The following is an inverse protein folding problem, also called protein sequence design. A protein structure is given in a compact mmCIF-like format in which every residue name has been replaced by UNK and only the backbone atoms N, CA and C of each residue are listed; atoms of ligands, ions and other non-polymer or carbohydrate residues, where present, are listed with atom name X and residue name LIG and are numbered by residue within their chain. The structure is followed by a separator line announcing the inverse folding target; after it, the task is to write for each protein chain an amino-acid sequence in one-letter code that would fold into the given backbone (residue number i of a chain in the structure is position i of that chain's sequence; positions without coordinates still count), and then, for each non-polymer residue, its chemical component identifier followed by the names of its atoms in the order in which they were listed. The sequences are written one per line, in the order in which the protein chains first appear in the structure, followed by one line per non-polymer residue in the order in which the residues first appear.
data_IF_592709123578
#
_entry.id   IF_592709123578
#
_cell.length_a   1.000
_cell.length_b   1.000
_cell.length_c   1.000
_cell.angle_alpha   90.00
_cell.angle_beta   90.00
_cell.angle_gamma   90.00
#
_symmetry.space_group_name_H-M   'P 1'
#
loop_
_entity.id
_entity.type
_entity.pdbx_description
1 polymer ?
#
# COMPACT_ATOMS: atom_id res chain seq x y z
N UNK A 1 -26.72 19.76 -13.23
CA UNK A 1 -26.91 18.56 -12.13
C UNK A 1 -27.12 17.42 -12.29
N UNK A 2 -25.85 16.87 -12.10
CA UNK A 2 -25.85 15.26 -11.72
C UNK A 2 -25.76 15.07 -10.31
N UNK A 3 -26.42 14.70 -9.69
CA UNK A 3 -25.84 14.48 -7.84
C UNK A 3 -25.31 13.18 -7.94
N UNK A 4 -24.98 12.17 -8.68
CA UNK A 4 -24.31 10.85 -8.20
C UNK A 4 -23.66 11.32 -6.65
N UNK A 5 -24.27 11.38 -5.46
CA UNK A 5 -23.97 11.08 -4.33
C UNK A 5 -23.21 10.11 -4.34
N UNK A 6 -21.12 10.22 -3.90
CA UNK A 6 -20.73 9.28 -3.71
C UNK A 6 -21.54 7.82 -2.13
N UNK A 7 -21.87 7.03 -2.60
CA UNK A 7 -22.55 6.25 -1.67
C UNK A 7 -21.19 5.79 -0.67
N UNK A 8 -21.38 6.54 0.83
CA UNK A 8 -20.43 5.23 1.72
C UNK A 8 -21.33 4.80 2.34
N UNK A 9 -20.56 3.62 2.86
CA UNK A 9 -21.63 2.69 3.46
C UNK A 9 -20.51 2.62 4.76
N UNK A 10 -21.24 2.83 6.16
CA UNK A 10 -20.58 2.29 7.81
C UNK A 10 -21.13 0.59 7.96
N UNK A 11 -19.58 0.68 8.61
CA UNK A 11 -19.74 -1.04 9.15
C UNK A 11 -19.33 -0.84 10.29
N UNK A 12 -19.96 -1.11 11.86
CA UNK A 12 -19.76 -1.45 13.10
C UNK A 12 -18.36 -2.69 13.48
N UNK A 13 -18.36 -3.00 12.56
CA UNK A 13 -17.30 -3.96 12.75
C UNK A 13 -16.55 -4.59 11.38
N UNK A 14 -15.31 -5.09 11.76
CA UNK A 14 -15.03 -5.42 10.33
C UNK A 14 -15.01 -6.57 9.90
N UNK A 15 -15.87 -7.55 10.64
CA UNK A 15 -16.50 -8.83 9.72
C UNK A 15 -17.35 -8.59 8.28
N UNK A 16 -18.21 -7.51 9.11
CA UNK A 16 -19.53 -6.94 7.94
C UNK A 16 -18.57 -6.25 7.02
N UNK A 17 -17.72 -5.69 6.95
CA UNK A 17 -16.74 -5.15 5.67
C UNK A 17 -16.10 -5.95 5.08
N UNK A 18 -15.35 -6.99 5.33
CA UNK A 18 -14.73 -7.85 4.96
C UNK A 18 -16.15 -8.88 4.21
N UNK A 19 -17.20 -9.21 4.97
CA UNK A 19 -18.07 -10.17 3.79
C UNK A 19 -18.60 -9.24 2.33
N UNK A 20 -18.71 -7.83 3.07
CA UNK A 20 -19.06 -6.98 1.69
C UNK A 20 -17.72 -6.81 0.56
N UNK A 21 -16.55 -6.82 0.53
CA UNK A 21 -15.35 -6.77 0.23
C UNK A 21 -15.11 -8.07 -0.66
N UNK A 22 -15.67 -9.48 -0.09
CA UNK A 22 -15.67 -10.51 -0.62
C UNK A 22 -16.44 -11.37 -1.26
N UNK A 23 -18.05 -10.24 -1.04
CA UNK A 23 -19.01 -10.69 -1.57
C UNK A 23 -18.82 -9.49 -3.32
N UNK A 24 -18.20 -9.17 -3.52
CA UNK A 24 -17.82 -8.15 -4.86
C UNK A 24 -17.20 -8.97 -5.50
N UNK A 25 -16.40 -10.16 -5.21
CA UNK A 25 -15.35 -11.12 -5.75
C UNK A 25 -16.66 -12.04 -6.50
N UNK A 26 -17.73 -12.19 -6.29
CA UNK A 26 -18.65 -12.60 -6.83
C UNK A 26 -18.97 -12.15 -8.40
N UNK A 27 -19.19 -10.86 -8.63
CA UNK A 27 -19.13 -10.52 -9.87
C UNK A 27 -17.87 -10.05 -10.71
N UNK A 28 -16.83 -9.42 -9.74
CA UNK A 28 -15.66 -8.89 -9.99
C UNK A 28 -14.20 -10.00 -9.64
N UNK A 29 -13.27 -9.36 -10.96
CA UNK A 29 -12.28 -10.67 -10.60
C UNK A 29 -11.19 -9.84 -9.31
N UNK A 30 -11.30 -8.65 -9.57
CA UNK A 30 -10.64 -8.10 -8.68
C UNK A 30 -10.88 -6.68 -7.77
N UNK A 31 -10.68 -6.73 -6.06
CA UNK A 31 -11.31 -5.31 -5.33
C UNK A 31 -9.74 -4.58 -5.26
N UNK A 32 -9.61 -3.10 -5.38
CA UNK A 32 -8.55 -2.25 -4.96
C UNK A 32 -9.00 -1.59 -3.82
N UNK A 33 -8.73 -1.57 -2.68
CA UNK A 33 -8.56 -0.58 -1.81
C UNK A 33 -7.67 -0.15 -1.23
N UNK A 34 -8.29 1.17 -1.07
CA UNK A 34 -7.09 2.37 -0.70
C UNK A 34 -7.63 2.66 1.11
N UNK A 35 -6.37 2.64 1.88
CA UNK A 35 -6.99 2.42 3.06
C UNK A 35 -5.28 3.49 3.79
N UNK A 36 -5.64 3.87 4.61
CA UNK A 36 -4.12 4.54 5.66
C UNK A 36 -3.66 3.53 6.50
N UNK A 37 -2.71 3.69 6.98
CA UNK A 37 -1.92 3.17 8.29
C UNK A 37 -3.05 3.21 9.25
N UNK A 38 -3.16 2.51 10.03
CA UNK A 38 -3.74 2.09 11.09
C UNK A 38 -5.43 1.75 10.52
N UNK A 39 -5.85 1.72 10.03
CA UNK A 39 -7.42 1.30 9.46
C UNK A 39 -7.45 -0.31 9.67
N UNK A 40 -6.61 -1.41 9.76
CA UNK A 40 -6.52 -2.46 10.05
C UNK A 40 -6.63 -3.69 8.87
N UNK A 41 -6.27 -3.02 7.51
CA UNK A 41 -5.87 -3.67 6.51
C UNK A 41 -5.28 -5.46 6.46
N UNK A 42 -4.04 -5.30 7.68
CA UNK A 42 -4.11 -6.91 7.73
C UNK A 42 -5.08 -7.44 8.48
N UNK A 43 -5.74 -7.18 9.55
CA UNK A 43 -6.76 -8.16 9.91
C UNK A 43 -8.08 -8.01 9.18
N UNK A 44 -8.28 -6.87 8.51
CA UNK A 44 -9.02 -7.22 7.15
C UNK A 44 -8.81 -8.66 6.24
N UNK A 45 -7.49 -8.72 6.16
CA UNK A 45 -6.74 -9.63 5.04
C UNK A 45 -7.12 -10.65 5.74
N UNK A 46 -6.95 -11.24 7.05
CA UNK A 46 -7.25 -12.38 8.15
C UNK A 46 -8.84 -12.56 8.17
N UNK A 47 -9.79 -11.83 8.35
CA UNK A 47 -11.12 -11.76 8.00
C UNK A 47 -11.60 -12.49 7.32
N UNK A 48 -11.28 -11.70 5.87
CA UNK A 48 -11.75 -12.17 4.71
C UNK A 48 -11.25 -13.52 4.56
N UNK A 49 -10.02 -14.14 4.88
CA UNK A 49 -8.97 -15.44 4.80
C UNK A 49 -9.99 -16.70 5.42
N UNK A 50 -10.46 -15.86 6.86
CA UNK A 50 -11.43 -17.08 7.60
C UNK A 50 -12.34 -17.09 6.87
N UNK A 51 -13.33 -16.08 6.58
CA UNK A 51 -14.54 -15.67 5.86
C UNK A 51 -14.50 -17.17 4.83
N UNK A 52 -13.52 -17.18 3.71
CA UNK A 52 -13.41 -17.74 2.81
C UNK A 52 -13.26 -19.42 3.15
N UNK A 53 -12.44 -19.29 4.42
CA UNK A 53 -12.51 -21.05 4.44
C UNK A 53 -13.76 -21.63 5.32
N UNK A 54 -14.67 -20.27 5.85
CA UNK A 54 -15.91 -21.05 6.15
C UNK A 54 -17.00 -21.06 5.46
N UNK A 55 -16.77 -20.74 4.13
CA UNK A 55 -17.64 -21.01 2.96
C UNK A 55 -17.21 -22.24 2.08
N UNK A 56 -15.79 -23.10 2.58
CA UNK A 56 -14.88 -23.85 1.96
C UNK A 56 -14.74 -24.90 2.76
N UNK A 57 -15.84 -25.30 3.49
CA UNK A 57 -15.75 -26.67 4.80
C UNK A 57 -14.52 -26.43 5.32
N UNK A 58 -14.53 -25.04 5.66
CA UNK A 58 -13.18 -24.75 6.38
C UNK A 58 -11.88 -25.12 6.00
N UNK A 59 -11.83 -25.57 5.26
CA UNK A 59 -10.05 -25.76 4.57
C UNK A 59 -10.17 -24.46 3.87
N UNK A 60 -8.64 -24.11 4.16
CA UNK A 60 -7.92 -22.91 3.64
C UNK A 60 -8.35 -22.81 1.68
N UNK A 61 -8.10 -21.73 1.58
CA UNK A 61 -8.67 -21.37 -0.11
C UNK A 61 -7.60 -19.96 -0.18
N UNK A 62 -7.31 -19.20 0.53
CA UNK A 62 -6.88 -17.60 0.19
C UNK A 62 -5.51 -17.91 0.06
N UNK A 63 -4.72 -17.95 -0.33
CA UNK A 63 -3.24 -17.15 -0.35
C UNK A 63 -3.63 -15.58 -0.04
N UNK A 64 -2.03 -15.37 1.15
CA UNK A 64 -1.73 -14.05 1.37
C UNK A 64 -1.27 -13.38 1.49
N UNK A 65 -0.14 -11.77 1.23
CA UNK A 65 0.40 -11.37 1.17
C UNK A 65 0.24 -10.42 2.48
N UNK A 66 1.08 -10.40 3.59
CA UNK A 66 0.76 -9.48 4.87
C UNK A 66 1.99 -9.48 5.68
N UNK A 67 1.92 -8.90 6.99
CA UNK A 67 2.82 -8.99 7.88
C UNK A 67 2.99 -10.46 8.42
N UNK A 68 2.04 -11.14 8.24
CA UNK A 68 2.18 -12.46 8.42
C UNK A 68 2.79 -13.73 7.43
N UNK A 69 2.75 -12.82 6.34
CA UNK A 69 3.57 -13.91 5.49
C UNK A 69 5.17 -13.05 5.72
N UNK A 70 5.47 -12.04 6.11
CA UNK A 70 6.79 -11.23 5.96
C UNK A 70 7.35 -11.70 7.15
N UNK A 71 6.64 -12.46 8.51
CA UNK A 71 7.02 -12.75 9.79
C UNK A 71 7.57 -14.40 9.47
N UNK A 72 6.64 -15.38 8.33
CA UNK A 72 7.38 -16.79 7.84
C UNK A 72 8.98 -16.71 7.32
N UNK A 73 9.38 -15.43 7.40
CA UNK A 73 10.86 -15.12 6.92
C UNK A 73 11.38 -14.45 8.36
N UNK A 74 12.69 -14.37 8.76
CA UNK A 74 12.70 -14.39 9.87
C UNK A 74 14.74 -14.45 9.93
N UNK A 75 15.33 -13.37 10.40
CA UNK A 75 16.84 -13.89 10.79
C UNK A 75 16.53 -14.27 12.38
N UNK A 76 17.82 -14.69 12.47
CA UNK A 76 18.37 -15.32 13.44
C UNK A 76 19.42 -14.58 14.23
N UNK A 77 18.96 -13.10 14.84
CA UNK A 77 20.48 -11.77 14.59
C UNK A 77 21.31 -12.04 15.47
N UNK A 78 21.65 -13.02 16.34
CA UNK A 78 21.87 -12.87 17.62
C UNK A 78 23.35 -14.01 17.45
N UNK A 79 23.35 -14.65 16.00
CA UNK A 79 24.62 -15.41 15.87
C UNK A 79 25.59 -14.73 15.03
N UNK A 80 25.75 -13.25 15.00
CA UNK A 80 26.68 -12.74 14.39
C UNK A 80 27.96 -12.72 15.00
N UNK A 81 28.18 -12.64 16.80
CA UNK A 81 28.86 -12.91 17.42
C UNK A 81 30.29 -14.37 17.28
N UNK A 82 29.30 -15.31 16.87
CA UNK A 82 29.22 -16.76 16.95
C UNK A 82 30.21 -17.44 15.71
N UNK A 83 30.38 -16.26 14.80
CA UNK A 83 31.19 -17.16 13.70
C UNK A 83 30.08 -17.71 12.74
N UNK A 84 28.90 -17.22 12.90
CA UNK A 84 27.43 -18.08 12.07
C UNK A 84 27.53 -17.18 10.88
N UNK A 85 27.60 -17.52 9.72
CA UNK A 85 27.09 -16.88 8.32
C UNK A 85 25.58 -16.31 8.25
N UNK A 86 25.54 -14.86 7.69
CA UNK A 86 24.32 -14.67 7.93
C UNK A 86 23.29 -15.39 7.00
N UNK A 87 21.80 -16.06 7.23
CA UNK A 87 20.85 -16.78 6.94
C UNK A 87 20.07 -16.56 7.47
N UNK A 88 18.86 -16.43 6.21
CA UNK A 88 17.14 -16.20 6.78
C UNK A 88 16.64 -17.23 6.59
N UNK A 89 15.68 -17.48 8.32
CA UNK A 89 15.28 -18.66 8.18
C UNK A 89 13.75 -18.52 7.69
N UNK A 90 13.12 -19.81 7.27
CA UNK A 90 11.72 -20.18 6.93
C UNK A 90 10.94 -20.62 7.84
N UNK A 91 10.21 -20.40 8.03
CA UNK A 91 9.27 -21.33 8.77
C UNK A 91 8.52 -22.15 8.46
N UNK A 92 8.66 -23.70 7.89
CA UNK A 92 8.97 -24.77 7.07
C UNK A 92 7.48 -25.05 7.60
N UNK A 93 6.59 -24.98 8.47
CA UNK A 93 5.78 -25.24 8.67
C UNK A 93 4.21 -24.93 8.21
N UNK A 94 4.29 -23.75 7.13
CA UNK A 94 3.11 -23.03 6.66
C UNK A 94 2.98 -23.87 5.47
N UNK A 95 2.13 -23.57 5.18
CA UNK A 95 1.36 -23.93 4.34
C UNK A 95 1.57 -22.68 2.85
N UNK A 96 2.85 -21.81 3.16
CA UNK A 96 2.81 -20.76 2.73
C UNK A 96 4.16 -21.64 1.43
N UNK A 97 4.91 -22.67 2.12
CA UNK A 97 6.00 -23.57 1.76
C UNK A 97 6.00 -24.64 1.03
N UNK A 98 4.56 -25.08 1.04
CA UNK A 98 3.90 -26.54 0.55
C UNK A 98 4.77 -26.29 -0.66
N UNK A 99 5.78 -27.77 -0.81
CA UNK A 99 6.10 -28.52 -1.83
C UNK A 99 7.23 -27.91 -2.38
N UNK A 100 7.53 -27.11 -1.95
CA UNK A 100 8.84 -25.98 -2.63
C UNK A 100 10.26 -27.18 -2.75
N UNK A 101 10.16 -27.87 -2.66
CA UNK A 101 11.47 -29.07 -2.69
C UNK A 101 11.41 -30.00 -4.00
N UNK A 102 10.10 -29.61 -4.41
CA UNK A 102 10.03 -30.06 -5.93
C UNK A 102 9.93 -29.06 -7.21
N UNK A 103 10.19 -27.75 -6.87
CA UNK A 103 9.67 -26.68 -7.56
C UNK A 103 11.03 -25.84 -8.13
N UNK A 104 11.00 -25.39 -9.40
CA UNK A 104 12.30 -24.69 -9.37
C UNK A 104 11.57 -23.56 -9.03
N UNK A 105 11.85 -23.12 -8.11
CA UNK A 105 11.23 -21.83 -7.56
C UNK A 105 12.39 -20.61 -7.75
N UNK A 106 13.76 -21.01 -7.50
CA UNK A 106 14.37 -19.97 -7.72
C UNK A 106 14.72 -19.35 -9.22
N UNK A 107 14.36 -20.05 -10.26
CA UNK A 107 14.31 -19.26 -11.50
C UNK A 107 12.96 -18.67 -11.45
N UNK A 108 12.15 -18.79 -11.16
CA UNK A 108 11.26 -18.03 -10.83
C UNK A 108 11.12 -16.63 -10.00
N UNK A 109 11.65 -16.38 -8.96
CA UNK A 109 12.35 -15.69 -8.04
C UNK A 109 13.21 -14.54 -8.75
N UNK A 110 13.96 -15.32 -8.99
CA UNK A 110 15.37 -14.87 -9.73
C UNK A 110 14.72 -13.47 -11.05
N UNK A 111 13.82 -14.07 -12.31
CA UNK A 111 13.09 -13.39 -12.94
C UNK A 111 12.39 -12.02 -12.47
N UNK A 112 11.77 -12.26 -11.24
CA UNK A 112 11.44 -10.69 -10.40
C UNK A 112 12.28 -10.00 -9.57
N UNK A 113 13.24 -11.00 -9.00
CA UNK A 113 14.43 -10.34 -8.12
C UNK A 113 15.38 -8.85 -8.87
N UNK A 114 15.82 -9.92 -9.91
CA UNK A 114 16.81 -8.46 -10.79
C UNK A 114 16.33 -7.62 -11.75
N UNK A 115 14.98 -7.61 -11.55
CA UNK A 115 14.52 -5.99 -11.63
C UNK A 115 14.50 -5.22 -10.44
N UNK A 116 14.88 -5.81 -9.66
CA UNK A 116 14.49 -4.85 -8.07
C UNK A 116 15.49 -4.81 -7.35
N UNK A 117 16.43 -5.51 -7.22
CA UNK A 117 17.96 -5.48 -6.34
C UNK A 117 18.82 -6.46 -7.19
N UNK A 118 19.87 -6.36 -6.73
CA UNK A 118 21.34 -6.82 -7.20
C UNK A 118 22.15 -7.32 -5.91
N UNK A 119 21.53 -8.48 -5.70
CA UNK A 119 21.91 -9.41 -5.28
C UNK A 119 21.47 -10.80 -5.69
N UNK A 120 22.23 -12.09 -5.36
CA UNK A 120 22.05 -13.67 -5.17
C UNK A 120 21.47 -14.31 -4.40
N UNK A 121 20.99 -15.35 -4.42
CA UNK A 121 20.36 -15.67 -3.72
C UNK A 121 20.53 -17.60 -3.32
N UNK A 122 20.51 -18.09 -2.27
CA UNK A 122 20.62 -19.78 -3.04
C UNK A 122 19.14 -20.21 -1.57
N UNK A 123 18.49 -20.86 -1.75
CA UNK A 123 17.27 -21.84 -0.76
C UNK A 123 17.86 -23.27 -0.64
N UNK A 124 18.20 -23.50 0.95
CA UNK A 124 18.61 -24.74 1.52
C UNK A 124 16.90 -25.10 2.19
N UNK A 125 16.49 -25.86 0.98
CA UNK A 125 14.83 -26.83 1.12
C UNK A 125 15.42 -28.17 2.53
N UNK A 126 16.79 -28.22 3.24
CA UNK A 126 16.58 -29.17 3.96
C UNK A 126 16.94 -28.88 5.10
N UNK A 127 17.19 -27.46 5.27
CA UNK A 127 17.49 -26.99 6.22
C UNK A 127 16.51 -25.63 6.59
N UNK A 128 15.67 -25.20 5.78
CA UNK A 128 14.92 -24.06 5.56
C UNK A 128 15.28 -22.66 5.77
N UNK A 129 16.71 -22.40 4.88
CA UNK A 129 17.11 -21.31 5.86
C UNK A 129 17.62 -19.99 3.84
N UNK A 130 17.22 -19.21 3.69
CA UNK A 130 18.05 -18.61 2.22
C UNK A 130 19.57 -17.85 2.81
N UNK A 131 20.53 -18.11 1.59
CA UNK A 131 21.63 -17.27 2.12
C UNK A 131 21.39 -16.17 0.78
N UNK A 132 21.91 -14.77 1.39
CA UNK A 132 22.48 -14.19 0.08
C UNK A 132 23.81 -13.98 -0.68
N UNK A 133 24.48 -13.07 -1.17
CA UNK A 133 25.55 -13.54 -2.07
C UNK A 133 25.89 -12.14 -2.84
N UNK A 134 26.94 -11.23 -2.71
CA UNK A 134 27.19 -10.58 -3.82
C UNK A 134 27.66 -10.49 -4.95
N UNK A 135 26.77 -10.56 -6.22
CA UNK A 135 26.96 -10.86 -7.57
C UNK A 135 28.66 -11.10 -8.13
N UNK A 136 29.33 -9.77 -7.61
CA UNK A 136 30.82 -9.58 -7.55
C UNK A 136 32.03 -10.52 -6.58
N UNK A 137 31.30 -11.19 -5.54
CA UNK A 137 31.85 -11.61 -4.33
C UNK A 137 30.73 -13.19 -3.69
N UNK A 138 30.71 -14.20 -4.54
CA UNK A 138 29.73 -15.24 -4.77
C UNK A 138 30.13 -16.10 -3.67
N UNK A 139 31.58 -16.05 -3.24
CA UNK A 139 31.69 -17.06 -2.07
C UNK A 139 31.17 -16.42 -0.85
N UNK A 140 31.21 -15.03 -0.50
CA UNK A 140 30.83 -14.34 0.34
C UNK A 140 29.34 -13.75 0.85
N UNK A 141 28.79 -14.69 1.76
CA UNK A 141 27.28 -14.29 2.44
C UNK A 141 27.60 -12.88 2.96
N UNK A 142 26.07 -12.63 2.89
CA UNK A 142 26.11 -10.70 3.33
C UNK A 142 24.76 -10.99 3.95
N UNK A 143 24.26 -9.94 4.69
CA UNK A 143 22.99 -9.39 5.55
C UNK A 143 22.19 -8.59 4.52
N UNK A 144 21.04 -8.76 3.25
CA UNK A 144 20.55 -7.34 3.10
C UNK A 144 19.81 -6.38 3.88
N UNK A 145 19.67 -5.66 3.41
CA UNK A 145 19.01 -4.21 4.18
C UNK A 145 17.37 -4.79 4.11
N UNK A 146 16.76 -4.20 5.25
CA UNK A 146 15.46 -4.40 5.50
C UNK A 146 14.35 -4.07 3.91
N UNK A 147 15.00 -3.36 3.28
CA UNK A 147 13.95 -2.91 2.74
C UNK A 147 13.96 -4.34 1.00
N UNK A 148 15.33 -4.68 1.53
CA UNK A 148 15.46 -5.71 0.08
C UNK A 148 15.17 -7.01 0.46
N UNK A 149 15.25 -7.50 1.32
CA UNK A 149 14.30 -8.41 2.64
C UNK A 149 13.10 -8.18 2.19
N UNK A 150 12.14 -7.39 2.28
CA UNK A 150 10.91 -6.73 1.39
C UNK A 150 10.37 -7.07 0.16
N UNK A 151 11.64 -6.79 -0.61
CA UNK A 151 11.64 -6.61 -2.34
C UNK A 151 11.68 -8.41 -2.40
N UNK A 152 12.63 -9.02 -2.22
CA UNK A 152 13.07 -10.41 -1.94
C UNK A 152 11.10 -11.71 -1.89
N UNK A 153 11.30 -11.18 -0.73
CA UNK A 153 9.70 -11.36 0.24
C UNK A 153 8.62 -11.38 -0.87
N UNK A 154 8.64 -10.60 -1.52
CA UNK A 154 8.06 -10.23 -2.57
C UNK A 154 7.84 -10.69 -3.94
N UNK A 155 9.12 -10.92 -4.25
CA UNK A 155 9.61 -11.45 -5.35
C UNK A 155 8.85 -13.32 -5.69
N UNK A 156 9.19 -13.50 -4.05
CA UNK A 156 8.57 -15.19 -3.33
C UNK A 156 7.49 -14.97 -3.63
N UNK A 157 6.46 -14.51 -3.24
CA UNK A 157 5.00 -14.20 -3.26
C UNK A 157 4.75 -14.13 -4.70
N UNK A 158 5.56 -13.33 -5.35
CA UNK A 158 5.04 -13.15 -6.95
C UNK A 158 5.30 -14.89 -8.10
N UNK A 159 6.43 -15.33 -7.39
CA UNK A 159 6.82 -17.17 -7.83
C UNK A 159 5.79 -17.82 -7.51
N UNK A 160 5.23 -17.70 -6.29
CA UNK A 160 3.61 -18.99 -5.95
C UNK A 160 2.63 -17.87 -6.24
N UNK A 161 2.40 -16.58 -6.66
CA UNK A 161 1.35 -16.66 -7.73
C UNK A 161 1.27 -16.92 -9.03
N UNK A 162 2.67 -16.85 -9.92
CA UNK A 162 2.91 -17.44 -10.94
C UNK A 162 2.72 -19.35 -10.60
N UNK A 163 2.65 -20.37 -9.59
CA UNK A 163 2.29 -21.33 -8.89
C UNK A 163 0.99 -21.75 -9.09
N UNK A 164 0.56 -20.87 -8.59
CA UNK A 164 -1.24 -20.94 -9.02
C UNK A 164 -1.66 -20.86 -10.08
N UNK A 165 -1.18 -19.65 -10.81
CA UNK A 165 -1.31 -19.36 -12.17
C UNK A 165 -1.21 -20.71 -13.30
N UNK A 166 -0.26 -21.74 -12.92
CA UNK A 166 0.41 -22.89 -13.78
C UNK A 166 -0.01 -23.94 -13.17
N UNK A 167 -1.53 -23.63 -12.33
CA UNK A 167 -2.65 -24.60 -11.61
C UNK A 167 -1.72 -26.06 -10.83
N UNK A 168 0.12 -25.82 -10.32
CA UNK A 168 0.45 -26.64 -9.83
C UNK A 168 0.34 -27.36 -8.58
N UNK A 169 -0.19 -28.63 -8.20
CA UNK A 169 -0.80 -29.27 -7.65
C UNK A 169 -0.75 -28.83 -6.21
N UNK A 170 0.85 -28.39 -5.67
CA UNK A 170 0.93 -27.57 -4.14
C UNK A 170 0.05 -26.51 -4.32
N UNK A 171 -0.22 -26.29 -4.88
CA UNK A 171 -1.26 -24.50 -4.86
C UNK A 171 -2.73 -24.54 -5.59
N UNK A 172 -3.29 -25.79 -6.03
CA UNK A 172 -4.18 -25.88 -6.23
C UNK A 172 -5.67 -25.64 -6.12
N UNK A 173 -5.37 -25.51 -4.38
CA UNK A 173 -6.59 -25.13 -3.30
C UNK A 173 -6.30 -23.73 -2.81
N UNK A 174 -5.85 -23.09 -3.79
CA UNK A 174 -5.25 -21.28 -3.88
C UNK A 174 -6.66 -20.87 -4.87
N UNK A 175 -7.83 -20.23 -4.79
CA UNK A 175 -9.09 -19.64 -5.20
C UNK A 175 -9.37 -18.05 -4.97
N UNK A 176 -8.31 -17.71 -3.94
CA UNK A 176 -8.11 -15.91 -3.55
C UNK A 176 -6.95 -15.49 -3.07
N UNK A 177 -6.61 -14.40 -3.55
CA UNK A 177 -5.06 -14.09 -3.57
C UNK A 177 -5.12 -12.62 -2.63
N UNK A 178 -5.43 -12.69 -1.52
CA UNK A 178 -5.24 -10.80 -0.91
C UNK A 178 -3.76 -10.41 -0.50
N UNK A 179 -3.14 -8.91 -1.28
CA UNK A 179 -2.39 -8.47 -0.89
C UNK A 179 -3.05 -7.02 -0.19
N UNK A 180 -1.89 -7.02 0.98
CA UNK A 180 -2.04 -6.19 1.92
C UNK A 180 -0.80 -5.03 2.32
N UNK A 181 -0.49 -3.85 1.86
CA UNK A 181 0.93 -3.15 1.95
C UNK A 181 2.01 -3.69 1.12
N UNK A 182 2.17 -4.26 -0.20
CA UNK A 182 3.03 -4.51 -0.89
C UNK A 182 4.31 -3.97 -1.15
N UNK A 183 4.30 -2.68 -0.65
CA UNK A 183 5.40 -2.26 -1.22
C UNK A 183 5.37 -1.26 0.53
N UNK A 184 5.28 -1.48 1.54
CA UNK A 184 6.22 -0.81 2.55
C UNK A 184 7.70 -0.59 2.23
N UNK A 185 7.96 1.17 2.41
CA UNK A 185 9.64 1.97 2.51
C UNK A 185 10.11 1.21 1.12
N UNK A 186 9.63 1.35 -0.31
CA UNK A 186 10.72 1.15 -1.14
C UNK A 186 10.59 2.85 -2.17
N UNK A 187 11.27 3.00 -2.53
CA UNK A 187 11.44 4.17 -3.39
C UNK A 187 10.48 3.97 -4.66
N UNK A 188 10.24 5.02 -5.13
CA UNK A 188 9.08 5.49 -6.62
C UNK A 188 9.22 4.52 -7.79
N UNK A 189 10.60 4.33 -8.45
CA UNK A 189 10.86 3.17 -9.33
C UNK A 189 10.64 1.71 -9.10
N UNK A 190 10.72 1.25 -8.28
CA UNK A 190 10.95 0.26 -7.54
C UNK A 190 9.40 -0.04 -7.54
N UNK A 191 8.51 0.89 -6.23
CA UNK A 191 6.79 1.15 -6.52
C UNK A 191 6.02 0.78 -7.95
N UNK A 192 6.78 1.53 -9.19
CA UNK A 192 5.70 1.56 -9.91
C UNK A 192 6.12 0.05 -10.63
N UNK A 193 7.18 -0.64 -10.54
CA UNK A 193 7.55 -1.81 -10.79
C UNK A 193 7.16 -2.70 -10.91
N UNK A 194 7.06 -3.09 -9.35
CA UNK A 194 6.44 -4.15 -8.92
C UNK A 194 5.06 -3.95 -8.57
N UNK A 195 4.03 -2.58 -8.97
CA UNK A 195 2.56 -2.53 -9.22
C UNK A 195 2.83 -2.76 -10.34
N UNK A 196 3.00 -2.29 -11.72
CA UNK A 196 3.00 -2.94 -12.87
C UNK A 196 2.96 -4.83 -13.31
N UNK A 197 4.02 -5.32 -12.43
CA UNK A 197 4.51 -6.56 -12.34
C UNK A 197 3.35 -7.31 -12.09
N UNK A 198 2.85 -6.78 -10.77
CA UNK A 198 1.26 -7.60 -9.96
C UNK A 198 0.09 -7.37 -11.23
N UNK A 199 0.38 -5.86 -11.91
CA UNK A 199 -1.07 -5.61 -12.43
C UNK A 199 -1.21 -6.64 -13.89
N UNK A 200 0.39 -7.27 -14.31
CA UNK A 200 0.15 -7.65 -15.33
C UNK A 200 -0.21 -9.26 -15.09
N UNK A 201 0.73 -9.75 -13.88
CA UNK A 201 -0.14 -10.91 -13.30
C UNK A 201 -1.19 -11.05 -12.99
N UNK A 202 -2.09 -10.32 -12.77
CA UNK A 202 -3.45 -10.19 -12.30
C UNK A 202 -4.10 -10.46 -13.80
N UNK A 203 -3.89 -9.37 -14.74
CA UNK A 203 -4.32 -9.59 -15.82
C UNK A 203 -4.36 -10.54 -16.67
N UNK A 204 -3.01 -11.51 -16.93
CA UNK A 204 -2.80 -12.67 -17.35
C UNK A 204 -3.66 -14.03 -16.73
N UNK A 205 -4.24 -14.07 -15.55
CA UNK A 205 -4.60 -14.77 -14.31
C UNK A 205 -5.70 -14.54 -13.96
N UNK A 206 -6.88 -13.91 -15.20
CA UNK A 206 -8.35 -13.01 -14.10
C UNK A 206 -9.03 -14.62 -13.83
N UNK A 207 -8.91 -15.59 -14.57
CA UNK A 207 -9.78 -16.75 -14.85
C UNK A 207 -9.64 -18.11 -13.71
N UNK A 208 -7.99 -17.71 -13.33
CA UNK A 208 -7.75 -18.53 -12.17
C UNK A 208 -7.94 -18.42 -10.73
N UNK A 209 -7.43 -17.49 -10.40
CA UNK A 209 -7.83 -16.83 -9.23
C UNK A 209 -8.64 -15.23 -8.70
N UNK A 210 -9.38 -14.89 -8.10
CA UNK A 210 -9.76 -13.23 -7.22
C UNK A 210 -8.39 -12.73 -6.72
N UNK A 211 -8.75 -11.63 -6.94
CA UNK A 211 -7.83 -10.69 -5.47
C UNK A 211 -8.18 -9.79 -5.44
N UNK A 212 -8.11 -9.59 -3.96
CA UNK A 212 -8.05 -8.31 -3.06
C UNK A 212 -6.49 -7.73 -3.07
N UNK A 213 -6.77 -6.21 -3.66
CA UNK A 213 -5.51 -5.35 -3.06
C UNK A 213 -5.64 -4.42 -2.36
N UNK A 214 -5.04 -4.34 -1.08
CA UNK A 214 -5.15 -3.33 -0.09
C UNK A 214 -3.81 -2.39 -0.03
N UNK A 215 -3.77 -1.48 -0.21
CA UNK A 215 -2.52 -0.60 0.03
C UNK A 215 -3.08 1.33 0.97
N UNK A 216 -1.87 1.47 1.35
CA UNK A 216 -1.46 2.89 1.57
C UNK A 216 -0.91 3.72 0.93
N UNK A 217 -0.12 2.94 -0.32
CA UNK A 217 0.78 3.65 -1.09
C UNK A 217 0.17 4.72 -2.24
N UNK A 218 -0.11 6.14 -2.03
CA UNK A 218 -0.78 6.54 -3.24
C UNK A 218 0.03 6.03 -4.91
N UNK A 219 0.91 5.83 -5.06
CA UNK A 219 1.49 5.98 -6.41
C UNK A 219 1.42 4.64 -6.89
N UNK A 220 1.87 3.52 -5.54
CA UNK A 220 1.29 1.83 -5.82
C UNK A 220 -0.34 2.07 -6.79
N UNK A 221 -1.35 2.59 -5.51
CA UNK A 221 -2.68 2.36 -5.84
C UNK A 221 -2.86 2.83 -7.50
N UNK A 222 -2.39 3.87 -7.87
CA UNK A 222 -2.56 4.96 -9.23
C UNK A 222 -2.58 4.04 -10.25
N UNK A 223 -0.75 3.53 -9.94
CA UNK A 223 -0.91 2.41 -11.08
C UNK A 223 -1.43 1.53 -11.60
N UNK A 224 -2.08 0.60 -9.86
CA UNK A 224 -2.84 -0.14 -10.10
C UNK A 224 -4.41 0.17 -10.96
N UNK A 225 -4.81 0.86 -10.38
CA UNK A 225 -5.96 1.63 -11.03
C UNK A 225 -5.72 1.58 -12.79
N UNK A 226 -5.00 2.13 -12.97
CA UNK A 226 -4.34 2.73 -14.58
C UNK A 226 -4.22 1.68 -14.93
N UNK A 227 -3.28 0.43 -15.05
CA UNK A 227 -3.15 -0.69 -15.22
C UNK A 227 -4.37 -1.94 -15.39
N UNK A 228 -5.24 -1.85 -14.34
CA UNK A 228 -6.42 -2.31 -14.35
C UNK A 228 -7.60 -1.59 -15.40
N UNK A 229 -7.49 -0.32 -15.47
CA UNK A 229 -8.43 0.46 -15.61
C UNK A 229 -9.83 -0.51 -16.64
N UNK A 230 -9.04 -1.21 -17.68
CA UNK A 230 -9.81 -2.14 -18.88
C UNK A 230 -10.52 -3.50 -18.24
N UNK A 231 -9.93 -3.91 -17.20
CA UNK A 231 -10.92 -4.95 -16.61
C UNK A 231 -11.83 -4.40 -15.50
N UNK A 232 -12.84 -6.11 -15.09
CA UNK A 232 -13.51 -5.71 -14.22
C UNK A 232 -12.93 -5.76 -12.69
N UNK A 233 -13.67 -4.39 -12.23
CA UNK A 233 -12.91 -4.66 -10.49
C UNK A 233 -13.56 -3.70 -10.46
N UNK A 234 -13.79 -3.70 -8.66
CA UNK A 234 -14.06 -2.28 -7.96
C UNK A 234 -13.51 -1.87 -7.24
N UNK A 235 -13.07 -0.51 -7.16
CA UNK A 235 -12.26 0.25 -6.28
C UNK A 235 -13.11 1.09 -4.70
N UNK A 236 -12.71 1.05 -4.08
CA UNK A 236 -12.72 1.72 -2.95
C UNK A 236 -11.95 2.30 -1.78
N UNK A 237 -12.44 3.62 -0.76
CA UNK A 237 -11.56 3.92 -0.10
C UNK A 237 -12.39 3.60 1.45
N UNK A 238 -10.98 3.01 2.01
CA UNK A 238 -11.72 2.51 3.45
C UNK A 238 -11.00 4.03 4.18
N UNK A 239 -12.05 4.15 5.30
CA UNK A 239 -11.75 5.38 5.89
C UNK A 239 -11.46 4.45 7.87
N UNK A 240 -11.25 4.77 8.69
CA UNK A 240 -11.72 3.82 10.10
C UNK A 240 -12.20 5.47 10.84
N UNK A 241 -12.90 5.73 11.60
CA UNK A 241 -13.36 6.79 12.60
C UNK A 241 -12.99 6.43 13.69
N UNK A 242 -11.56 7.43 14.60
CA UNK A 242 -11.03 7.21 15.17
C UNK A 242 -11.92 7.24 16.89
N UNK A 243 -12.88 8.12 16.79
CA UNK A 243 -13.82 8.10 17.84
C UNK A 243 -14.82 6.93 18.32
N UNK A 244 -15.47 6.71 17.51
CA UNK A 244 -16.82 5.19 16.86
C UNK A 244 -15.80 4.19 16.65
N UNK A 245 -14.83 4.26 16.51
CA UNK A 245 -14.09 2.88 15.59
C UNK A 245 -14.96 2.15 14.33
N UNK A 246 -15.73 3.05 14.00
CA UNK A 246 -16.38 2.37 12.84
C UNK A 246 -15.73 2.13 11.79
N UNK A 247 -16.20 2.16 10.26
CA UNK A 247 -15.19 1.52 8.94
C UNK A 247 -16.23 2.03 7.71
N UNK A 248 -15.75 3.27 7.48
CA UNK A 248 -16.53 4.00 6.42
C UNK A 248 -15.76 3.43 4.81
N UNK A 249 -16.82 2.65 4.13
CA UNK A 249 -16.71 2.10 3.23
C UNK A 249 -17.11 3.14 1.53
N UNK A 250 -15.67 3.84 0.46
CA UNK A 250 -16.70 4.67 -0.09
C UNK A 250 -16.32 3.78 -1.23
N UNK A 251 -17.47 3.35 -2.39
CA UNK A 251 -17.40 3.72 -3.84
C UNK A 251 -16.21 4.43 -4.78
N UNK A 252 -15.39 4.49 -5.37
CA UNK A 252 -14.85 5.37 -6.31
C UNK A 252 -14.60 4.64 -7.52
N UNK A 253 -14.86 5.59 -8.65
CA UNK A 253 -14.39 5.76 -9.55
C UNK A 253 -13.09 6.77 -10.36
N UNK A 254 -12.77 7.46 -9.67
CA UNK A 254 -11.83 8.61 -9.86
C UNK A 254 -10.32 7.73 -8.93
N UNK A 255 -9.22 8.01 -9.98
CA UNK A 255 -8.05 7.30 -9.74
C UNK A 255 -7.27 8.72 -8.86
N UNK A 256 -7.26 9.76 -9.60
CA UNK A 256 -6.02 11.00 -8.87
C UNK A 256 -6.39 11.36 -7.85
N UNK A 257 -7.92 11.83 -7.59
CA UNK A 257 -8.62 12.38 -6.55
C UNK A 257 -8.29 12.16 -4.98
N UNK A 258 -8.45 10.58 -5.15
CA UNK A 258 -8.83 10.02 -4.00
C UNK A 258 -7.23 10.29 -3.06
N UNK A 259 -6.01 10.09 -3.59
CA UNK A 259 -4.82 10.54 -2.61
C UNK A 259 -4.86 12.29 -2.28
N UNK A 260 -5.31 12.87 -3.17
CA UNK A 260 -5.50 14.22 -2.99
C UNK A 260 -6.70 14.47 -1.62
N UNK A 261 -7.79 13.91 -2.08
CA UNK A 261 -8.85 14.81 -0.75
C UNK A 261 -8.66 14.16 0.06
N UNK A 262 -8.00 12.64 0.47
CA UNK A 262 -7.47 12.09 1.41
C UNK A 262 -6.51 12.77 2.18
N UNK A 263 -5.46 13.15 1.80
CA UNK A 263 -4.58 13.98 2.07
C UNK A 263 -5.22 15.20 2.67
N UNK A 264 -5.71 15.68 1.69
CA UNK A 264 -6.64 17.17 2.00
C UNK A 264 -7.32 16.83 3.43
N UNK A 265 -7.96 15.47 3.72
CA UNK A 265 -9.03 15.33 4.73
C UNK A 265 -7.86 15.00 5.87
N UNK A 266 -6.66 14.71 6.00
CA UNK A 266 -5.60 14.61 7.39
C UNK A 266 -4.94 16.00 7.41
N UNK A 267 -5.11 17.04 6.55
CA UNK A 267 -4.64 18.22 6.62
C UNK A 267 -5.69 18.54 7.60
N UNK A 268 -6.75 18.67 7.08
CA UNK A 268 -8.43 19.15 8.06
C UNK A 268 -8.29 18.88 9.17
N UNK A 269 -8.16 17.39 9.56
CA UNK A 269 -8.05 16.82 10.85
C UNK A 269 -7.30 17.36 11.74
N UNK A 270 -5.99 17.38 11.65
CA UNK A 270 -4.68 18.19 11.79
C UNK A 270 -4.86 19.90 11.95
N UNK A 271 -5.66 20.46 11.23
CA UNK A 271 -6.02 21.73 11.74
C UNK A 271 -7.26 22.39 12.50
N UNK A 272 -8.30 21.16 12.62
CA UNK A 272 -9.40 21.09 13.18
C UNK A 272 -9.34 20.67 15.05
N UNK A 273 -7.66 19.58 14.77
CA UNK A 273 -6.96 19.11 16.58
C UNK A 273 -6.34 20.20 16.80
N UNK A 274 -5.47 21.29 16.39
CA UNK A 274 -4.83 22.45 16.42
C UNK A 274 -2.94 21.43 16.24
N UNK A 275 -3.25 19.79 15.88
CA UNK A 275 -2.19 19.26 15.89
C UNK A 275 -1.33 19.52 14.82
N UNK A 276 -0.75 20.58 14.32
CA UNK A 276 -0.12 20.57 12.65
C UNK A 276 2.05 20.94 12.98
N UNK A 277 2.05 20.09 12.34
CA UNK A 277 3.58 20.16 12.08
C UNK A 277 4.30 20.27 10.81
N UNK A 278 5.95 20.80 10.80
CA UNK A 278 6.11 21.08 9.67
C UNK A 278 5.82 20.09 8.35
N UNK A 279 5.94 18.86 8.71
CA UNK A 279 5.70 18.15 7.38
C UNK A 279 4.26 18.00 6.96
N UNK A 280 3.39 18.66 7.64
CA UNK A 280 2.30 19.67 6.80
C UNK A 280 2.02 20.20 5.52
N UNK A 281 3.33 21.34 5.35
CA UNK A 281 3.89 22.06 4.74
C UNK A 281 4.30 20.99 3.29
N UNK A 282 5.02 19.75 3.60
CA UNK A 282 5.40 18.88 2.13
C UNK A 282 4.28 18.34 1.87
N UNK A 283 3.30 17.90 2.86
CA UNK A 283 1.85 17.29 1.98
C UNK A 283 0.93 18.20 1.31
N UNK A 284 0.84 19.27 2.16
CA UNK A 284 -0.32 20.56 1.29
C UNK A 284 0.98 20.74 -0.24
N UNK A 285 1.98 21.22 -0.24
CA UNK A 285 2.56 21.36 -1.07
C UNK A 285 2.82 20.49 -2.20
N UNK A 286 3.24 19.25 -2.42
CA UNK A 286 2.94 17.82 -3.12
C UNK A 286 1.13 17.59 -3.55
N UNK A 287 0.22 18.12 -3.10
CA UNK A 287 -1.07 18.15 -3.45
C UNK A 287 -1.35 19.27 -4.39
N UNK A 288 -0.62 20.14 -3.80
CA UNK A 288 -0.60 21.54 -4.95
C UNK A 288 0.07 21.53 -6.24
N UNK A 289 1.83 20.62 -6.68
CA UNK A 289 2.18 20.51 -6.86
C UNK A 289 1.39 19.61 -8.28
N UNK A 290 0.98 18.22 -8.07
CA UNK A 290 -0.26 17.28 -8.52
C UNK A 290 -0.87 17.91 -8.91
N UNK A 291 -2.05 18.92 -8.43
CA UNK A 291 -2.90 19.59 -9.12
C UNK A 291 -2.62 21.07 -10.10
N UNK A 292 -1.75 21.19 -10.11
CA UNK A 292 -0.68 21.92 -11.14
C UNK A 292 -0.56 21.25 -12.08
N UNK A 293 0.02 20.05 -12.11
CA UNK A 293 0.29 19.21 -13.33
C UNK A 293 -0.75 18.49 -14.08
N UNK A 294 -2.15 18.34 -12.98
CA UNK A 294 -3.16 17.88 -13.47
C UNK A 294 -3.93 18.89 -13.92
N UNK A 295 -3.64 20.43 -13.52
CA UNK A 295 -4.75 21.65 -14.40
C UNK A 295 -3.58 22.21 -15.66
N UNK A 296 -2.56 21.67 -15.94
CA UNK A 296 -1.65 22.15 -16.59
C UNK A 296 -0.81 23.24 -16.46
N UNK A 297 -0.80 23.60 -15.65
CA UNK A 297 -0.34 24.94 -14.99
C UNK A 297 1.52 24.29 -14.96
N UNK A 298 2.18 25.47 -14.80
CA UNK A 298 3.66 25.58 -15.07
C UNK A 298 4.46 25.06 -13.59
N UNK A 299 4.09 26.00 -12.56
CA UNK A 299 4.33 25.70 -11.14
C UNK A 299 3.35 25.78 -10.00
N UNK A 300 3.40 25.03 -9.18
CA UNK A 300 2.78 24.47 -8.22
C UNK A 300 1.96 26.20 -7.70
N UNK A 301 2.88 27.02 -7.64
CA UNK A 301 2.24 28.90 -6.71
C UNK A 301 1.27 28.92 -8.18
N UNK A 302 0.99 28.69 -9.60
CA UNK A 302 -0.29 28.78 -9.79
C UNK A 302 -1.41 28.36 -9.82
N UNK A 303 -1.47 27.14 -8.92
CA UNK A 303 -2.55 26.97 -7.95
C UNK A 303 -2.52 27.93 -6.89
N UNK A 304 -2.02 29.03 -6.52
CA UNK A 304 -2.25 30.21 -5.92
C UNK A 304 -2.45 31.06 -6.34
N UNK A 305 -2.81 31.39 -7.64
CA UNK A 305 -3.23 32.92 -8.28
C UNK A 305 -4.44 33.32 -8.38
N UNK A 306 -4.65 34.65 -7.83
CA UNK A 306 -6.17 35.01 -7.40
C UNK A 306 -6.76 34.36 -6.12
N UNK A 307 -5.95 34.18 -4.88
CA UNK A 307 -6.10 34.20 -3.85
C UNK A 307 -5.01 35.32 -3.03
N UNK A 308 -5.45 35.68 -2.29
CA UNK A 308 -5.25 37.20 -1.40
C UNK A 308 -3.74 36.97 -0.73
N UNK A 309 -2.73 37.15 -0.17
CA UNK A 309 -1.36 36.96 -0.52
C UNK A 309 -0.71 35.63 -1.11
N UNK A 310 -1.30 35.49 -2.54
CA UNK A 310 -0.36 34.35 -3.08
C UNK A 310 1.07 34.14 -2.95
N UNK A 311 1.73 35.56 -3.15
CA UNK A 311 3.33 35.77 -2.95
C UNK A 311 3.84 35.38 -1.79
N UNK A 312 3.02 35.39 -0.88
CA UNK A 312 3.56 34.87 0.51
C UNK A 312 3.26 33.88 0.57
N UNK A 313 2.30 32.99 0.27
CA UNK A 313 1.84 31.48 0.60
C UNK A 313 3.14 30.89 -0.71
N UNK A 314 3.26 31.20 -1.77
CA UNK A 314 4.35 30.63 -2.51
C UNK A 314 5.12 30.56 -1.78
N UNK A 315 5.80 31.74 -1.24
CA UNK A 315 7.12 31.74 -0.80
C UNK A 315 6.92 31.06 1.01
N UNK A 316 5.96 30.94 1.39
CA UNK A 316 5.75 29.86 2.65
C UNK A 316 5.79 28.37 2.57
N UNK A 317 5.17 27.80 1.46
CA UNK A 317 5.38 26.89 0.71
C UNK A 317 6.84 26.69 0.42
N UNK A 318 7.58 27.10 -0.33
CA UNK A 318 8.82 27.10 -0.66
C UNK A 318 9.23 26.57 0.74
N UNK A 319 9.93 27.11 1.29
CA UNK A 319 10.39 27.66 2.57
C UNK A 319 10.59 26.78 3.38
N UNK A 320 9.09 26.29 4.03
CA UNK A 320 8.48 25.27 5.19
C UNK A 320 8.84 24.14 4.46
N UNK A 321 8.42 23.59 3.15
CA UNK A 321 8.57 22.02 2.75
C UNK A 321 9.85 21.87 2.29
N UNK A 322 10.90 22.68 2.09
CA UNK A 322 12.43 22.54 1.73
C UNK A 322 12.99 22.12 3.18
N UNK A 323 12.78 22.88 4.15
CA UNK A 323 13.48 22.79 5.38
C UNK A 323 13.92 21.27 5.53
N UNK A 324 14.79 21.12 6.08
CA UNK A 324 15.65 19.52 6.57
C UNK A 324 14.96 18.85 7.52
N UNK A 325 13.21 19.10 7.21
CA UNK A 325 12.50 18.34 8.49
C UNK A 325 12.19 17.43 7.94
N UNK A 326 12.99 16.21 8.56
CA UNK A 326 12.75 14.65 8.24
C UNK A 326 10.87 14.18 9.02
N UNK A 327 10.47 13.61 8.00
CA UNK A 327 9.04 12.80 8.59
C UNK A 327 9.43 11.91 9.74
N UNK A 328 10.70 11.76 10.29
CA UNK A 328 11.40 10.94 11.21
C UNK A 328 11.46 11.81 12.88
N UNK A 329 11.99 13.02 12.13
CA UNK A 329 11.51 13.93 14.09
C UNK A 329 10.39 15.24 13.46
N UNK A 330 9.10 14.97 13.46
CA UNK A 330 8.23 16.04 13.29
C UNK A 330 8.01 16.95 14.54
N UNK A 331 8.57 18.30 14.19
CA UNK A 331 8.40 19.50 14.63
C UNK A 331 7.12 20.37 15.21
N UNK A 332 6.23 20.46 15.96
CA UNK A 332 5.28 21.55 15.70
C UNK A 332 5.47 22.40 15.60
N UNK A 333 4.79 23.28 14.69
CA UNK A 333 5.00 24.69 14.45
C UNK A 333 4.03 25.24 14.89
N UNK A 334 4.79 26.87 15.27
CA UNK A 334 4.71 27.73 16.18
C UNK A 334 3.33 28.29 15.60
N UNK A 335 2.59 29.18 16.65
CA UNK A 335 1.61 29.84 15.74
C UNK A 335 1.36 30.27 15.09
N UNK A 336 2.26 31.02 14.31
CA UNK A 336 2.72 31.79 13.24
C UNK A 336 2.43 31.13 11.86
N UNK A 337 3.32 29.89 12.03
CA UNK A 337 2.97 29.05 11.00
C UNK A 337 1.86 27.85 10.69
N UNK A 338 1.49 28.11 12.08
CA UNK A 338 0.18 27.42 11.97
C UNK A 338 -1.27 27.99 11.59
N UNK A 339 -1.11 29.51 11.51
CA UNK A 339 -1.79 30.40 11.17
C UNK A 339 -1.80 30.40 9.51
N UNK A 340 -1.05 30.97 9.01
CA UNK A 340 -0.41 30.50 7.92
C UNK A 340 -0.84 29.58 7.06
N UNK A 341 -0.89 28.76 7.73
CA UNK A 341 -0.64 27.24 7.17
C UNK A 341 -2.17 26.80 6.99
N UNK A 342 -3.15 27.30 7.86
CA UNK A 342 -4.80 27.30 8.29
C UNK A 342 -5.10 28.18 6.85
N UNK A 343 -4.65 29.11 6.46
CA UNK A 343 -5.03 30.27 5.74
C UNK A 343 -4.56 29.29 4.13
N UNK A 344 -3.80 29.57 3.87
CA UNK A 344 -3.55 28.69 2.70
C UNK A 344 -4.21 27.28 2.34
N UNK A 345 -4.38 26.79 3.26
CA UNK A 345 -5.10 25.96 3.05
C UNK A 345 -6.65 25.68 2.66
N UNK A 346 -7.07 26.62 3.72
CA UNK A 346 -8.77 27.30 3.56
C UNK A 346 -8.57 27.81 2.04
N UNK A 347 -8.03 28.67 1.80
CA UNK A 347 -8.13 29.40 0.38
C UNK A 347 -7.75 28.23 -0.54
N UNK A 348 -6.70 27.28 -0.61
CA UNK A 348 -6.81 26.56 -1.73
C UNK A 348 -8.10 25.47 -2.04
N UNK A 349 -8.77 24.97 -0.43
CA UNK A 349 -9.90 24.39 -0.93
C UNK A 349 -11.11 25.09 -1.69
N UNK A 350 -11.35 26.43 -1.08
CA UNK A 350 -12.05 27.38 -1.01
C UNK A 350 -12.04 27.69 -2.97
N UNK A 351 -10.66 28.20 -3.12
CA UNK A 351 -10.57 28.27 -5.13
C UNK A 351 -11.09 26.68 -5.68
N UNK A 352 -10.40 25.91 -5.35
CA UNK A 352 -11.10 24.55 -6.36
C UNK A 352 -12.35 23.70 -6.11
N UNK A 353 -12.74 23.94 -4.70
CA UNK A 353 -14.14 23.75 -3.91
C UNK A 353 -14.06 21.83 -3.67
N UNK A 354 -12.90 21.33 -3.14
CA UNK A 354 -12.75 20.26 -2.69
C UNK A 354 -13.94 20.07 -2.15
N UNK A 355 -14.36 19.11 -1.97
CA UNK A 355 -15.47 18.29 -0.82
C UNK A 355 -14.31 17.74 -0.34
N UNK A 356 -14.07 17.67 0.81
CA UNK A 356 -13.68 16.89 1.71
C UNK A 356 -14.55 16.00 2.23
N UNK A 357 -14.42 14.73 1.62
CA UNK A 357 -15.63 13.87 2.93
C UNK A 357 -15.44 13.75 4.34
N UNK A 358 -16.29 14.55 5.04
CA UNK A 358 -16.82 14.21 5.82
C UNK A 358 -16.08 12.81 6.90
N UNK A 359 -14.85 12.66 6.76
CA UNK A 359 -14.48 11.28 7.29
C UNK A 359 -14.76 11.28 8.90
N UNK A 360 -15.10 12.20 9.70
CA UNK A 360 -15.40 12.39 11.04
C UNK A 360 -16.51 13.35 10.93
N UNK A 361 -17.80 12.90 11.75
CA UNK A 361 -18.52 13.13 11.83
C UNK A 361 -18.30 14.57 12.96
N UNK A 362 -18.75 15.78 12.73
CA UNK A 362 -18.62 16.38 13.76
C UNK A 362 -19.66 16.18 14.88
N UNK A 363 -19.42 15.34 16.01
CA UNK A 363 -19.86 15.13 16.67
C UNK A 363 -20.50 16.79 17.79
N UNK A 364 -22.29 16.53 18.50
CA UNK A 364 -22.27 17.57 18.75
C UNK A 364 -21.68 18.24 20.07
#
# INVERSE_FOLDING_TARGET
MNNNQIKITTYKTMKWLAKRIRDDLNNKDFVLLYAYNGTGKTCLSMEVKKQNQKKNNNQTNTLYFNAYTEDLFYWNNDFINDGHEPKLLLNSDSKFFSGLKELALEEKISFYLNRYADFDFKIDYKNWYISFTNPTQPDKLIKISRGEEVIFIWCFFLALCQLVSDRHESYQWVKYIYIDDPVSSLDDNNTISIACDLAKLLKENKDKFKAIISSHHGLFFNVMCNELKKQEHKKYFLHKDKTTNYLHLQSTDDVPFFHHVASLSKIQAAIDSDSIYTYHFNMLRSILEKTSSFLGYNDFSDCLTGIDDEILYARALNLLSHGNHSIYEPREMNQDNKDLFKEIFQNFLDKYHFSLPQLIEKQP
#
